data_IF_889359612991
#
_entry.id   IF_889359612991
#
_cell.length_a   1.000
_cell.length_b   1.000
_cell.length_c   1.000
_cell.angle_alpha   90.00
_cell.angle_beta   90.00
_cell.angle_gamma   90.00
#
_symmetry.space_group_name_H-M   'P 1'
#
loop_
_entity.id
_entity.type
_entity.pdbx_description
1 polymer ?
#
# COMPACT_ATOMS: atom_id res chain seq x y z
N UNK A 1 8.44 -3.92 12.62
CA UNK A 1 9.17 -5.18 11.48
C UNK A 1 10.50 -3.59 11.21
N UNK A 2 11.69 -4.19 11.06
CA UNK A 2 12.84 -3.18 10.67
C UNK A 2 12.77 -3.03 9.47
N UNK A 3 12.62 -1.78 8.45
CA UNK A 3 12.69 -1.57 7.01
C UNK A 3 14.13 -1.37 7.05
N UNK A 4 14.56 -2.44 5.67
CA UNK A 4 16.15 -1.93 5.09
C UNK A 4 16.22 -0.69 4.60
N UNK A 5 16.75 -0.11 5.46
CA UNK A 5 17.40 1.53 4.81
C UNK A 5 18.09 1.07 3.75
N UNK A 6 17.96 1.80 2.42
CA UNK A 6 18.64 1.78 1.13
C UNK A 6 19.07 3.29 0.31
N UNK A 7 20.20 3.11 0.12
CA UNK A 7 20.43 4.70 -0.59
C UNK A 7 19.63 5.01 -1.70
N UNK A 8 18.75 6.39 -1.43
CA UNK A 8 18.00 6.59 -2.42
C UNK A 8 18.30 7.19 -3.61
N UNK A 9 19.84 6.72 -3.79
CA UNK A 9 19.97 6.99 -5.54
C UNK A 9 20.20 5.49 -6.00
N UNK A 10 20.17 4.48 -5.07
CA UNK A 10 20.08 2.40 -5.65
C UNK A 10 18.61 2.73 -6.25
N UNK A 11 17.39 3.57 -5.34
CA UNK A 11 16.24 3.45 -5.78
C UNK A 11 15.92 4.10 -6.77
N UNK A 12 16.29 5.54 -7.30
CA UNK A 12 16.58 6.15 -8.23
C UNK A 12 17.15 5.29 -9.55
N UNK A 13 18.32 4.80 -9.13
CA UNK A 13 18.86 3.97 -10.27
C UNK A 13 17.82 2.67 -10.76
N UNK A 14 17.36 2.38 -9.77
CA UNK A 14 16.77 0.88 -10.48
C UNK A 14 14.85 1.37 -10.73
N UNK A 15 14.73 2.63 -10.70
CA UNK A 15 13.41 3.63 -11.50
C UNK A 15 13.75 3.67 -12.77
N UNK A 16 15.32 4.04 -12.57
CA UNK A 16 15.28 4.52 -14.19
C UNK A 16 15.57 3.25 -14.92
N UNK A 17 16.41 1.91 -14.27
CA UNK A 17 16.86 0.86 -14.98
C UNK A 17 16.30 -0.58 -14.09
N UNK A 18 15.20 -1.36 -14.16
CA UNK A 18 14.40 -1.97 -13.51
C UNK A 18 15.63 -3.32 -13.17
N UNK A 19 16.87 -3.57 -14.16
CA UNK A 19 17.20 -4.57 -14.03
C UNK A 19 18.40 -4.09 -12.98
N UNK A 20 18.34 -2.94 -12.40
CA UNK A 20 20.05 -3.54 -11.63
C UNK A 20 19.07 -3.76 -10.07
N UNK A 21 17.86 -3.73 -9.96
CA UNK A 21 17.33 -5.10 -8.87
C UNK A 21 17.61 -5.88 -8.73
N UNK A 22 18.29 -6.80 -9.84
CA UNK A 22 19.26 -8.11 -9.91
C UNK A 22 20.35 -7.56 -9.38
N UNK A 23 20.89 -6.55 -9.19
CA UNK A 23 22.13 -6.33 -8.39
C UNK A 23 22.32 -5.75 -6.97
N UNK A 24 20.83 -5.41 -6.25
CA UNK A 24 20.93 -4.81 -5.31
C UNK A 24 20.84 -5.97 -4.09
N UNK A 25 21.90 -5.67 -3.12
CA UNK A 25 22.19 -6.39 -1.77
C UNK A 25 20.97 -6.41 -1.43
N UNK A 26 19.64 -7.14 -0.95
CA UNK A 26 18.75 -6.81 0.13
C UNK A 26 17.77 -8.24 -0.04
N UNK A 27 17.59 -8.09 1.51
CA UNK A 27 17.02 -10.08 2.23
C UNK A 27 16.11 -10.03 1.32
N UNK A 28 15.23 -8.89 1.07
CA UNK A 28 13.40 -9.46 0.38
C UNK A 28 14.37 -9.86 -1.25
N UNK A 29 15.03 -8.90 -1.74
CA UNK A 29 15.13 -9.02 -3.12
C UNK A 29 15.77 -10.38 -3.64
N UNK A 30 16.40 -10.89 -2.47
CA UNK A 30 17.27 -12.20 -2.27
C UNK A 30 16.80 -13.16 -2.05
N UNK A 31 14.99 -13.20 -1.41
CA UNK A 31 14.01 -14.03 -1.39
C UNK A 31 13.29 -14.01 -2.55
N UNK A 32 12.84 -13.01 -3.60
CA UNK A 32 12.51 -12.89 -4.55
C UNK A 32 12.97 -13.66 -5.67
N UNK A 33 14.47 -13.46 -5.48
CA UNK A 33 14.94 -13.96 -6.49
C UNK A 33 15.35 -15.99 -6.57
N UNK A 34 15.52 -16.10 -5.24
CA UNK A 34 15.55 -17.35 -5.05
C UNK A 34 13.98 -18.46 -4.89
N UNK A 35 13.32 -17.87 -4.19
CA UNK A 35 11.54 -18.45 -3.95
C UNK A 35 11.06 -18.44 -5.62
N UNK A 36 11.16 -17.27 -6.50
CA UNK A 36 10.56 -17.46 -7.81
C UNK A 36 11.47 -17.64 -8.92
N UNK A 37 12.51 -17.72 -8.70
CA UNK A 37 13.64 -17.86 -9.71
C UNK A 37 13.59 -16.69 -10.83
N UNK A 38 13.68 -15.78 -10.39
CA UNK A 38 13.45 -14.10 -11.04
C UNK A 38 14.49 -13.87 -12.15
N UNK A 39 14.53 -13.69 -13.19
CA UNK A 39 15.55 -13.66 -14.49
C UNK A 39 15.52 -12.02 -14.78
N UNK A 40 14.44 -11.37 -14.71
CA UNK A 40 13.95 -9.92 -14.79
C UNK A 40 13.18 -9.20 -14.52
N UNK A 41 13.65 -8.07 -14.52
CA UNK A 41 12.54 -7.24 -13.86
C UNK A 41 12.12 -6.24 -15.07
N UNK A 42 10.28 -5.53 -14.41
CA UNK A 42 10.07 -4.73 -14.91
C UNK A 42 9.51 -3.64 -14.42
N UNK A 43 9.20 -1.75 -14.46
CA UNK A 43 8.38 -1.73 -14.28
C UNK A 43 6.96 -0.91 -14.63
N UNK A 44 6.17 -1.20 -13.64
CA UNK A 44 4.18 -1.56 -14.00
C UNK A 44 4.35 0.24 -13.60
N UNK A 45 5.30 0.96 -13.76
CA UNK A 45 4.75 2.33 -13.14
C UNK A 45 4.39 2.52 -11.87
N UNK A 46 3.38 3.27 -11.65
CA UNK A 46 3.24 3.39 -10.18
C UNK A 46 2.03 4.64 -9.83
N UNK A 47 1.29 5.11 -8.97
CA UNK A 47 0.76 5.91 -8.22
C UNK A 47 0.65 6.88 -7.02
N UNK A 48 0.13 7.97 -6.93
CA UNK A 48 0.29 8.33 -5.35
C UNK A 48 -0.65 8.17 -4.28
N UNK A 49 0.53 8.08 -3.18
CA UNK A 49 -0.54 7.92 -2.44
C UNK A 49 -0.62 9.12 -1.17
N UNK A 50 -1.68 9.62 -0.27
CA UNK A 50 -1.23 10.70 0.82
C UNK A 50 -1.78 9.97 2.06
N UNK A 51 -1.10 9.96 2.95
CA UNK A 51 -1.22 8.94 3.81
C UNK A 51 -1.24 9.60 5.34
N UNK A 52 -2.32 9.66 5.62
CA UNK A 52 -2.30 10.91 7.05
C UNK A 52 -2.43 9.44 8.49
N UNK A 53 -1.77 9.30 9.11
CA UNK A 53 -1.12 8.67 10.64
C UNK A 53 -2.13 9.24 11.84
N UNK A 54 -2.65 8.22 12.30
CA UNK A 54 -3.54 9.11 13.60
C UNK A 54 -3.58 7.96 14.90
N UNK A 55 -3.34 8.48 16.29
CA UNK A 55 -3.11 8.10 17.12
C UNK A 55 -4.31 7.58 17.37
N UNK A 56 -5.57 7.25 17.33
CA UNK A 56 -7.50 7.30 18.08
C UNK A 56 -7.57 6.28 18.80
N UNK A 57 -8.06 6.28 19.63
CA UNK A 57 -8.87 5.05 20.48
C UNK A 57 -8.12 3.80 20.49
N UNK A 58 -6.14 4.28 20.82
CA UNK A 58 -5.43 3.04 21.14
C UNK A 58 -5.28 2.62 20.23
N UNK A 59 -5.21 2.54 18.66
CA UNK A 59 -4.83 2.30 17.39
C UNK A 59 -4.35 3.38 16.50
N UNK A 60 -3.68 2.70 15.40
CA UNK A 60 -3.04 3.19 14.57
C UNK A 60 -3.74 3.72 13.47
N UNK A 61 -4.56 4.58 12.94
CA UNK A 61 -5.47 4.70 11.83
C UNK A 61 -4.96 5.56 10.54
N UNK A 62 -4.52 4.82 9.61
CA UNK A 62 -3.99 5.05 8.52
C UNK A 62 -4.98 5.71 7.81
N UNK A 63 -5.15 7.23 7.56
CA UNK A 63 -6.03 7.65 6.31
C UNK A 63 -5.46 7.84 4.83
N UNK A 64 -5.64 7.12 3.94
CA UNK A 64 -5.19 7.43 2.78
C UNK A 64 -6.16 8.11 1.10
N UNK A 65 -5.40 8.58 1.05
CA UNK A 65 -5.90 9.18 -0.47
C UNK A 65 -5.22 8.76 -1.73
N UNK A 66 -5.50 7.70 -2.35
CA UNK A 66 -4.64 7.38 -3.77
C UNK A 66 -5.14 7.97 -4.90
N UNK A 67 -4.11 8.47 -5.22
CA UNK A 67 -4.38 9.20 -6.86
C UNK A 67 -4.10 8.80 -8.19
N UNK A 68 -5.08 7.83 -8.62
CA UNK A 68 -4.72 7.19 -9.89
C UNK A 68 -4.61 7.99 -11.39
N UNK A 69 -4.45 7.66 -12.21
CA UNK A 69 -4.57 8.26 -13.17
C UNK A 69 -5.64 8.73 -13.91
N UNK A 70 -6.96 7.57 -13.57
CA UNK A 70 -8.26 7.20 -13.49
C UNK A 70 -8.88 7.98 -12.79
N UNK A 71 -8.54 8.25 -11.53
CA UNK A 71 -9.54 8.77 -10.57
C UNK A 71 -8.57 8.50 -9.12
N UNK A 72 -9.78 9.11 -7.89
CA UNK A 72 -8.91 9.37 -6.79
C UNK A 72 -9.53 8.04 -5.61
N UNK A 73 -9.43 7.78 -4.91
CA UNK A 73 -10.06 6.42 -4.22
C UNK A 73 -9.22 6.74 -2.21
N UNK A 74 -10.17 6.93 -1.65
CA UNK A 74 -9.93 7.41 -0.10
C UNK A 74 -10.07 5.77 0.64
N UNK A 75 -9.66 5.34 1.61
CA UNK A 75 -9.37 4.18 2.55
C UNK A 75 -8.94 4.67 3.47
N UNK A 76 -9.47 3.84 4.86
CA UNK A 76 -9.00 3.72 6.07
C UNK A 76 -8.25 2.70 6.34
N UNK A 77 -7.32 2.48 6.81
CA UNK A 77 -6.57 1.13 7.34
C UNK A 77 -6.25 1.28 8.57
N UNK A 78 -6.68 0.07 9.79
CA UNK A 78 -5.69 0.24 11.13
C UNK A 78 -4.74 -1.70 11.10
N UNK A 79 -3.43 -1.47 11.20
CA UNK A 79 -3.33 -2.85 11.60
C UNK A 79 -3.12 -3.04 12.42
N UNK A 80 -3.85 -4.22 13.24
CA UNK A 80 -4.24 -4.76 14.85
C UNK A 80 -3.96 -6.33 14.40
N UNK A 81 -4.01 -6.56 15.99
CA UNK A 81 -3.87 -7.99 16.38
C UNK A 81 -5.38 -8.26 16.70
N UNK A 82 -6.34 -7.51 16.49
CA UNK A 82 -7.51 -8.02 17.10
C UNK A 82 -8.62 -7.12 16.19
N UNK A 83 -8.52 -7.76 14.89
CA UNK A 83 -9.47 -7.12 13.88
C UNK A 83 -10.80 -6.57 13.56
N UNK A 84 -11.31 -7.88 14.42
CA UNK A 84 -12.56 -7.65 14.47
C UNK A 84 -13.68 -6.56 15.61
N UNK A 85 -12.55 -6.73 16.80
CA UNK A 85 -12.97 -5.42 17.67
C UNK A 85 -12.72 -3.79 17.11
N UNK A 86 -11.87 -3.64 16.85
CA UNK A 86 -10.97 -2.66 16.07
C UNK A 86 -11.94 -2.10 14.52
N UNK A 87 -12.71 -3.10 14.05
CA UNK A 87 -13.24 -2.53 12.51
C UNK A 87 -14.40 -1.97 12.82
N UNK A 88 -15.06 -3.20 14.24
CA UNK A 88 -16.46 -2.71 14.82
C UNK A 88 -16.58 -1.28 15.25
N UNK A 89 -15.42 -0.79 15.90
CA UNK A 89 -15.01 0.82 16.18
C UNK A 89 -15.01 1.79 15.85
N UNK A 90 -14.13 1.31 14.62
CA UNK A 90 -14.14 2.11 13.03
C UNK A 90 -15.71 2.16 12.70
N UNK A 91 -16.16 1.37 12.52
CA UNK A 91 -17.66 1.30 11.61
C UNK A 91 -18.81 2.32 12.60
N UNK A 92 -19.17 1.96 13.92
CA UNK A 92 -19.57 2.79 14.88
C UNK A 92 -19.14 4.36 14.54
N UNK A 93 -17.87 4.40 14.92
CA UNK A 93 -17.73 6.20 14.59
C UNK A 93 -18.10 6.59 13.28
N UNK A 94 -17.75 6.15 12.57
CA UNK A 94 -18.23 6.50 10.68
C UNK A 94 -20.18 6.08 10.84
N UNK A 95 -20.45 5.49 11.55
CA UNK A 95 -21.57 5.83 10.97
C UNK A 95 -22.36 6.69 12.59
N UNK A 96 -21.66 6.93 13.36
CA UNK A 96 -21.94 8.12 14.25
C UNK A 96 -21.71 9.50 13.38
N UNK A 97 -21.13 9.47 13.00
CA UNK A 97 -20.74 10.72 12.02
C UNK A 97 -21.02 10.65 10.89
N UNK A 98 -22.04 10.01 10.35
CA UNK A 98 -22.34 10.11 9.09
C UNK A 98 -21.18 9.78 7.71
N UNK A 99 -20.22 9.43 8.09
CA UNK A 99 -18.90 9.35 7.28
C UNK A 99 -19.99 7.96 6.54
N UNK A 100 -19.70 7.61 4.85
CA UNK A 100 -20.13 6.89 4.47
C UNK A 100 -19.08 6.27 3.64
N UNK A 101 -19.25 4.31 4.34
CA UNK A 101 -18.12 3.67 4.09
C UNK A 101 -18.33 2.47 3.40
N UNK A 102 -17.51 1.73 2.90
CA UNK A 102 -17.80 0.17 2.77
C UNK A 102 -16.67 -0.73 2.55
N UNK A 103 -17.06 -1.95 2.66
CA UNK A 103 -15.35 -2.48 2.90
C UNK A 103 -14.55 -2.58 1.42
N UNK A 104 -13.21 -2.39 1.66
CA UNK A 104 -12.47 -2.73 0.35
C UNK A 104 -12.64 -4.46 -0.20
N UNK A 105 -12.61 -4.41 -1.16
CA UNK A 105 -12.65 -5.20 -2.08
C UNK A 105 -11.73 -6.00 -2.52
N UNK A 106 -10.76 -4.75 -3.02
CA UNK A 106 -9.45 -4.92 -3.74
C UNK A 106 -8.52 -3.60 -3.43
N UNK A 107 -7.07 -4.37 -3.33
CA UNK A 107 -5.87 -3.83 -2.74
C UNK A 107 -5.65 -2.22 -3.99
N UNK A 108 -5.15 -1.51 -3.16
CA UNK A 108 -4.53 -0.07 -4.33
C UNK A 108 -3.95 -1.29 -5.34
N UNK A 109 -3.08 -1.93 -5.25
CA UNK A 109 -2.01 -2.63 -6.41
C UNK A 109 -2.83 -3.02 -7.37
N UNK A 110 -4.11 -3.82 -7.13
CA UNK A 110 -5.23 -4.82 -8.05
C UNK A 110 -5.88 -3.48 -8.50
N UNK A 111 -6.09 -2.18 -7.80
CA UNK A 111 -7.28 -1.36 -8.59
C UNK A 111 -6.38 -0.45 -9.96
N UNK A 112 -5.06 -0.37 -9.18
CA UNK A 112 -4.42 0.39 -10.06
C UNK A 112 -3.83 -0.36 -11.59
N UNK A 113 -3.86 -1.87 -11.37
CA UNK A 113 -3.52 -2.63 -12.40
C UNK A 113 -4.96 -2.86 -13.38
N UNK A 114 -6.15 -2.34 -12.64
CA UNK A 114 -6.99 -2.97 -13.76
C UNK A 114 -7.44 -1.28 -14.31
N UNK A 115 -7.10 -0.49 -14.00
CA UNK A 115 -6.91 0.35 -14.48
C UNK A 115 -8.26 1.77 -14.64
N UNK A 116 -9.12 1.25 -13.73
CA UNK A 116 -10.58 1.62 -13.64
C UNK A 116 -10.86 1.87 -11.80
N UNK A 117 -11.57 2.86 -11.25
CA UNK A 117 -12.17 2.62 -10.00
C UNK A 117 -13.06 1.41 -9.62
N UNK A 118 -12.66 0.89 -8.99
CA UNK A 118 -13.76 -0.40 -7.95
C UNK A 118 -15.48 0.50 -7.98
N UNK A 119 -16.63 -1.04 -8.39
CA UNK A 119 -17.95 -0.13 -8.25
C UNK A 119 -18.23 -0.37 -6.51
N UNK A 120 -18.46 0.57 -6.45
CA UNK A 120 -18.98 1.27 -5.42
C UNK A 120 -20.38 0.35 -4.91
#
# INVERSE_FOLDING_TARGET
>A
MEYEESDPAIFKACLDDPQKLMQVDSRVLRKVKEEFGVKRFVGFGGFRNVRNVYNWNGVILEVDEAKFEFGEMYEVECETSEPERVKKMIEEFFTENGIEYSYSVMSKFAVFRAGELPLS
#
